data_IF_665428934996
#
_entry.id   IF_665428934996
#
_cell.length_a   1.000
_cell.length_b   1.000
_cell.length_c   1.000
_cell.angle_alpha   90.00
_cell.angle_beta   90.00
_cell.angle_gamma   90.00
#
_symmetry.space_group_name_H-M   'P 1'
#
loop_
_entity.id
_entity.type
_entity.pdbx_description
1 polymer ?
#
# COMPACT_ATOMS: atom_id res chain seq x y z
N UNK A 1 -9.60 5.54 15.69
CA UNK A 1 -10.74 6.79 14.94
C UNK A 1 -10.53 7.99 15.69
N UNK A 2 -10.06 8.35 16.60
CA UNK A 2 -10.08 9.77 17.07
C UNK A 2 -8.91 10.66 17.22
N UNK A 3 -8.33 10.42 15.94
CA UNK A 3 -7.11 11.49 15.83
C UNK A 3 -6.88 12.65 14.93
N UNK A 4 -7.08 13.30 15.70
CA UNK A 4 -7.52 15.11 14.80
C UNK A 4 -6.18 15.92 15.67
N UNK A 5 -6.56 16.94 14.91
CA UNK A 5 -5.81 18.44 15.14
C UNK A 5 -7.05 19.66 15.09
N UNK A 6 -6.72 20.09 16.29
CA UNK A 6 -7.70 21.74 16.44
C UNK A 6 -7.49 22.74 15.68
N UNK A 7 -8.03 22.84 14.69
CA UNK A 7 -7.63 24.44 13.70
C UNK A 7 -8.65 25.60 14.11
N UNK A 8 -8.48 26.81 13.62
CA UNK A 8 -9.09 27.55 13.90
C UNK A 8 -10.66 27.78 13.11
N UNK A 9 -10.31 26.78 11.82
CA UNK A 9 -11.68 26.51 11.64
C UNK A 9 -12.30 24.91 11.82
N UNK A 10 -12.21 24.17 13.46
CA UNK A 10 -12.90 23.12 13.81
C UNK A 10 -11.81 22.03 13.75
N UNK A 11 -12.39 20.71 14.21
CA UNK A 11 -11.40 19.87 14.43
C UNK A 11 -11.25 19.23 12.86
N UNK A 12 -9.86 18.87 12.88
CA UNK A 12 -9.28 18.38 11.47
C UNK A 12 -8.85 17.00 11.76
N UNK A 13 -9.34 15.54 11.29
CA UNK A 13 -9.73 14.63 11.28
C UNK A 13 -8.72 13.40 10.54
N UNK A 14 -7.56 12.53 11.24
CA UNK A 14 -7.16 11.70 10.30
C UNK A 14 -8.08 10.64 9.46
N UNK A 15 -8.07 10.52 8.62
CA UNK A 15 -9.30 9.63 7.77
C UNK A 15 -8.67 9.18 6.49
N UNK A 16 -9.27 8.06 5.80
CA UNK A 16 -8.87 7.08 4.87
C UNK A 16 -10.03 7.12 3.72
N UNK A 17 -9.89 7.77 2.08
CA UNK A 17 -10.68 8.00 1.48
C UNK A 17 -10.44 7.24 0.12
N UNK A 18 -11.63 6.47 -0.40
CA UNK A 18 -11.27 6.06 -2.05
C UNK A 18 -12.10 6.43 -3.05
N UNK A 19 -11.91 6.13 -4.09
CA UNK A 19 -12.59 6.49 -5.20
C UNK A 19 -12.66 5.72 -6.22
N UNK A 20 -14.04 5.20 -6.82
CA UNK A 20 -14.10 3.98 -7.76
C UNK A 20 -14.82 4.46 -9.12
N UNK A 21 -14.92 3.56 -10.33
CA UNK A 21 -15.00 3.61 -11.03
C UNK A 21 -16.71 3.13 -10.83
N UNK A 22 -17.21 3.44 -12.28
CA UNK A 22 -18.82 3.13 -12.08
C UNK A 22 -19.24 1.97 -11.89
N UNK A 23 -17.81 0.60 -12.57
CA UNK A 23 -18.18 -0.54 -12.64
C UNK A 23 -17.40 -1.21 -11.30
N UNK A 24 -17.34 -0.51 -10.13
CA UNK A 24 -16.62 -0.72 -8.61
C UNK A 24 -14.94 -1.12 -8.99
N UNK A 25 -14.27 -0.40 -9.92
CA UNK A 25 -12.86 -0.92 -9.61
C UNK A 25 -12.35 0.69 -9.10
N UNK A 26 -11.49 0.20 -7.82
CA UNK A 26 -10.73 1.07 -7.26
C UNK A 26 -10.12 2.01 -7.81
N UNK A 27 -9.63 3.52 -8.27
CA UNK A 27 -8.67 3.99 -8.86
C UNK A 27 -8.02 4.73 -8.13
N UNK A 28 -8.53 4.89 -6.72
CA UNK A 28 -7.56 5.55 -5.88
C UNK A 28 -7.60 5.82 -4.81
N UNK A 29 -6.71 5.59 -3.37
CA UNK A 29 -6.77 5.82 -1.89
C UNK A 29 -6.02 6.98 -1.77
N UNK A 30 -6.60 8.01 -0.83
CA UNK A 30 -6.16 9.23 -0.31
C UNK A 30 -5.74 9.01 1.11
N UNK A 31 -4.80 8.73 1.94
CA UNK A 31 -5.10 9.06 3.32
C UNK A 31 -4.38 10.10 4.00
N UNK A 32 -5.04 10.90 4.40
CA UNK A 32 -4.81 12.40 5.43
C UNK A 32 -4.22 11.84 6.45
N UNK A 33 -3.34 12.69 6.90
CA UNK A 33 -2.60 12.71 8.17
C UNK A 33 -1.85 13.85 8.62
N UNK A 34 -1.05 13.68 9.47
CA UNK A 34 -0.21 14.88 10.09
C UNK A 34 0.97 14.74 10.45
N UNK A 35 1.94 15.54 9.72
CA UNK A 35 3.67 15.32 9.91
C UNK A 35 4.00 16.14 10.57
N UNK A 36 5.54 15.92 11.25
CA UNK A 36 5.82 17.09 11.58
C UNK A 36 5.35 17.05 13.23
N UNK A 37 6.24 18.07 13.74
CA UNK A 37 6.20 19.27 15.14
C UNK A 37 4.62 20.23 14.87
N UNK A 38 4.89 20.50 14.07
CA UNK A 38 3.41 21.25 13.96
C UNK A 38 1.99 20.93 13.88
N UNK A 39 2.68 19.70 13.26
CA UNK A 39 1.31 18.41 13.07
C UNK A 39 0.23 19.05 11.61
N UNK A 40 1.36 19.48 10.89
CA UNK A 40 0.98 20.29 9.36
C UNK A 40 0.01 19.20 9.07
N UNK A 41 -0.78 19.20 7.70
CA UNK A 41 -1.68 18.51 6.93
C UNK A 41 -0.72 17.85 5.93
N UNK A 42 -0.80 16.24 5.70
CA UNK A 42 -0.03 15.80 5.01
C UNK A 42 -0.80 14.82 4.02
N UNK A 43 -0.65 14.44 3.14
CA UNK A 43 -1.24 13.34 2.09
C UNK A 43 -0.62 12.84 1.78
N UNK A 44 -1.09 10.99 1.73
CA UNK A 44 -0.22 9.69 1.14
C UNK A 44 -1.22 9.46 -0.17
N UNK A 45 -1.24 9.54 -1.49
CA UNK A 45 -1.98 9.34 -2.57
C UNK A 45 -1.75 8.29 -3.14
N UNK A 46 -2.22 7.31 -3.41
CA UNK A 46 -2.28 6.30 -4.18
C UNK A 46 -3.09 5.83 -5.04
N UNK A 47 -2.54 5.75 -6.73
CA UNK A 47 -3.22 6.13 -8.12
C UNK A 47 -3.01 4.46 -8.40
N UNK A 48 -4.28 4.16 -8.94
CA UNK A 48 -4.92 2.77 -9.64
C UNK A 48 -4.91 2.98 -10.94
N UNK A 49 -3.86 3.02 -12.04
CA UNK A 49 -4.25 3.36 -13.23
C UNK A 49 -3.91 1.82 -14.33
N UNK A 50 -4.56 1.40 -14.64
CA UNK A 50 -4.43 0.27 -15.46
C UNK A 50 -3.44 -1.22 -14.97
N UNK A 51 -3.71 -1.45 -13.84
CA UNK A 51 -3.26 -2.39 -12.87
C UNK A 51 -1.21 -1.97 -12.26
N UNK A 52 -1.47 -0.60 -12.66
CA UNK A 52 -0.39 0.24 -12.15
C UNK A 52 -0.73 0.89 -10.75
N UNK A 53 0.49 0.73 -9.47
CA UNK A 53 -0.08 1.50 -8.78
C UNK A 53 1.21 2.60 -8.54
N UNK A 54 0.70 3.57 -8.84
CA UNK A 54 1.18 4.75 -8.26
C UNK A 54 1.30 5.54 -6.81
N UNK A 55 2.41 5.55 -6.30
CA UNK A 55 2.18 6.77 -4.75
C UNK A 55 3.16 7.87 -5.02
N UNK A 56 2.09 9.00 -4.52
CA UNK A 56 2.21 10.46 -4.02
C UNK A 56 2.39 10.47 -3.14
N UNK A 57 3.25 11.19 -2.69
CA UNK A 57 3.31 11.53 -0.52
C UNK A 57 3.48 13.15 -1.05
N UNK A 58 2.34 13.72 -0.38
CA UNK A 58 2.10 15.40 -0.69
C UNK A 58 2.61 15.76 0.72
N UNK A 59 3.39 16.76 0.72
CA UNK A 59 3.69 17.64 1.43
C UNK A 59 3.72 19.17 0.90
N UNK A 60 2.39 19.60 1.31
CA UNK A 60 2.13 21.12 0.92
C UNK A 60 1.88 21.01 -0.84
N UNK A 61 2.42 21.89 -1.59
CA UNK A 61 1.67 21.98 -3.20
C UNK A 61 2.32 21.20 -4.53
N UNK A 62 3.42 20.29 -3.61
CA UNK A 62 4.30 19.92 -5.16
C UNK A 62 4.27 17.97 -4.12
N UNK A 63 4.31 17.09 -5.33
CA UNK A 63 4.19 16.03 -5.00
C UNK A 63 4.76 14.64 -6.10
N UNK A 64 5.73 14.06 -6.07
CA UNK A 64 5.76 13.55 -7.39
C UNK A 64 5.56 12.14 -7.67
N UNK A 65 4.44 11.64 -8.57
CA UNK A 65 3.51 10.68 -8.69
C UNK A 65 5.01 9.43 -9.21
N UNK A 66 5.11 8.54 -8.39
CA UNK A 66 6.21 7.74 -8.58
C UNK A 66 6.07 6.16 -8.83
N UNK A 67 5.87 5.26 -9.75
CA UNK A 67 6.00 4.44 -10.12
C UNK A 67 5.98 3.44 -8.77
N UNK A 68 5.20 2.22 -8.37
CA UNK A 68 5.96 1.58 -7.02
C UNK A 68 5.49 0.03 -7.43
N UNK A 69 4.71 -0.16 -7.83
CA UNK A 69 3.89 -1.70 -8.19
C UNK A 69 3.58 -1.99 -9.71
N UNK A 70 3.31 -2.86 -9.75
CA UNK A 70 2.51 -3.90 -11.00
C UNK A 70 2.56 -5.14 -10.90
N UNK A 71 1.24 -5.58 -10.75
CA UNK A 71 0.61 -6.70 -10.86
C UNK A 71 1.14 -7.78 -11.94
N UNK A 72 1.36 -9.29 -11.41
CA UNK A 72 1.75 -10.04 -12.89
C UNK A 72 0.87 -11.38 -12.33
N UNK A 73 0.33 -12.43 -12.95
CA UNK A 73 0.07 -13.89 -13.23
C UNK A 73 0.55 -14.61 -12.00
N UNK A 74 1.89 -14.38 -11.84
CA UNK A 74 2.97 -15.15 -10.62
C UNK A 74 2.90 -14.15 -9.06
N UNK A 75 2.97 -12.54 -9.16
CA UNK A 75 3.25 -12.05 -8.54
C UNK A 75 3.21 -10.70 -8.14
N UNK A 76 4.53 -9.76 -8.44
CA UNK A 76 4.28 -8.41 -8.83
C UNK A 76 5.60 -7.93 -9.17
N UNK A 77 6.06 -6.73 -9.52
CA UNK A 77 6.91 -6.26 -9.61
C UNK A 77 7.45 -5.46 -8.63
N UNK A 78 7.94 -5.30 -8.41
CA UNK A 78 8.53 -4.17 -7.40
C UNK A 78 9.11 -2.93 -7.91
N UNK A 79 9.12 -1.87 -8.80
CA UNK A 79 9.74 -0.85 -9.26
C UNK A 79 10.82 -0.01 -8.54
N UNK A 80 10.86 0.03 -7.44
CA UNK A 80 11.21 0.67 -6.28
C UNK A 80 12.40 0.06 -6.13
N UNK A 81 12.49 -1.25 -5.65
CA UNK A 81 13.71 -2.09 -5.25
C UNK A 81 14.01 -2.78 -6.36
N UNK A 82 13.52 -2.45 -7.47
CA UNK A 82 14.11 -2.99 -8.97
C UNK A 82 13.73 -4.94 -9.10
N UNK A 83 12.99 -5.28 -8.29
CA UNK A 83 12.85 -6.88 -8.13
C UNK A 83 11.65 -7.27 -7.71
N UNK A 84 11.65 -8.37 -9.29
CA UNK A 84 10.17 -9.02 -8.67
C UNK A 84 10.12 -9.80 -8.17
N UNK A 85 8.74 -10.03 -7.35
CA UNK A 85 8.65 -10.56 -6.46
C UNK A 85 7.29 -11.71 -6.36
N UNK A 86 8.18 -13.07 -6.29
CA UNK A 86 7.34 -13.96 -6.37
C UNK A 86 6.05 -14.48 -5.87
N UNK A 87 4.98 -15.44 -5.60
CA UNK A 87 4.52 -15.87 -4.79
C UNK A 87 3.56 -17.16 -4.65
N UNK A 88 3.92 -18.09 -3.85
CA UNK A 88 3.78 -19.54 -3.51
C UNK A 88 2.21 -18.96 -2.58
N UNK A 89 1.30 -19.38 -3.32
CA UNK A 89 -0.18 -19.20 -3.18
C UNK A 89 -0.58 -20.74 -2.67
N UNK A 90 -1.79 -21.03 -1.59
CA UNK A 90 -2.41 -22.13 -1.23
C UNK A 90 -3.27 -22.15 -2.09
N UNK A 91 -4.12 -22.83 -2.00
CA UNK A 91 -5.27 -24.04 -2.68
C UNK A 91 -6.83 -22.88 -2.56
N UNK A 92 -6.86 -21.92 -1.61
CA UNK A 92 -7.63 -20.61 -1.28
C UNK A 92 -7.23 -19.41 -2.33
N UNK A 93 -5.98 -19.25 -2.95
CA UNK A 93 -5.06 -18.06 -3.44
C UNK A 93 -4.81 -17.11 -2.37
N UNK A 94 -4.49 -17.91 -1.22
CA UNK A 94 -3.59 -16.80 -0.34
C UNK A 94 -2.53 -16.98 -0.42
N UNK A 95 -1.33 -16.15 -0.21
CA UNK A 95 0.17 -15.86 -0.40
C UNK A 95 0.77 -16.16 0.97
N UNK A 96 1.16 -17.29 0.64
CA UNK A 96 1.88 -18.28 2.27
C UNK A 96 3.34 -17.72 2.16
N UNK A 97 4.16 -17.59 0.89
CA UNK A 97 4.96 -17.35 0.50
C UNK A 97 5.87 -16.36 -0.34
N UNK A 98 6.19 -14.83 -0.38
CA UNK A 98 6.79 -14.59 -1.20
C UNK A 98 8.31 -14.39 -1.14
N UNK A 99 9.26 -15.03 -2.09
CA UNK A 99 10.72 -14.86 -2.84
C UNK A 99 11.10 -13.68 -3.97
N UNK A 100 11.90 -13.23 -3.96
CA UNK A 100 12.61 -12.97 -4.61
C UNK A 100 13.91 -13.45 -5.02
N UNK A 101 14.50 -13.28 -6.60
CA UNK A 101 15.26 -14.03 -7.26
C UNK A 101 16.72 -13.26 -6.91
N UNK A 102 18.26 -13.85 -6.32
CA UNK A 102 18.96 -12.73 -5.68
C UNK A 102 20.19 -13.78 -6.36
N UNK A 103 20.43 -13.27 -7.26
CA UNK A 103 21.93 -13.98 -8.51
C UNK A 103 21.07 -15.56 -8.95
N UNK A 104 21.55 -16.54 -8.31
CA UNK A 104 21.14 -17.64 -8.95
C UNK A 104 20.28 -18.49 -7.97
N UNK A 105 20.18 -17.50 -6.47
CA UNK A 105 19.15 -18.44 -5.09
C UNK A 105 17.78 -17.68 -5.08
N UNK A 106 16.79 -18.25 -4.69
CA UNK A 106 15.97 -17.76 -4.57
C UNK A 106 15.65 -17.60 -2.76
N UNK A 107 15.33 -16.02 -2.40
CA UNK A 107 15.62 -15.87 -0.94
C UNK A 107 14.01 -15.76 -0.83
N UNK A 108 13.76 -15.81 0.20
CA UNK A 108 12.00 -15.62 1.18
C UNK A 108 12.20 -13.72 1.98
N UNK A 109 11.50 -13.32 1.32
CA UNK A 109 11.16 -11.77 1.39
C UNK A 109 10.15 -12.02 2.54
N UNK A 110 8.89 -13.33 2.07
CA UNK A 110 7.94 -12.78 3.59
C UNK A 110 7.40 -14.54 3.81
N UNK A 111 6.72 -14.81 4.32
CA UNK A 111 6.53 -16.25 5.35
C UNK A 111 4.71 -15.53 6.31
N UNK A 112 3.74 -16.27 5.58
CA UNK A 112 2.52 -15.67 5.84
C UNK A 112 1.68 -17.21 6.43
N UNK A 113 1.71 -17.22 7.82
CA UNK A 113 -0.02 -17.80 7.97
C UNK A 113 -0.69 -17.02 8.25
N UNK A 114 -2.10 -17.97 7.91
CA UNK A 114 -3.52 -17.25 7.67
C UNK A 114 -4.10 -18.19 9.07
N UNK A 115 -4.82 -17.33 10.07
CA UNK A 115 -6.71 -18.40 10.57
C UNK A 115 -7.42 -17.95 9.71
N UNK A 116 -8.52 -19.35 9.67
CA UNK A 116 -9.42 -19.03 9.03
C UNK A 116 -10.48 -17.38 8.91
N UNK A 117 -10.78 -17.23 7.64
CA UNK A 117 -11.54 -15.78 7.57
C UNK A 117 -10.25 -15.00 7.14
N UNK A 118 -9.10 -15.38 7.37
CA UNK A 118 -7.93 -14.54 6.29
C UNK A 118 -6.97 -13.38 7.40
N UNK A 119 -7.26 -13.53 9.04
CA UNK A 119 -6.44 -12.92 9.71
C UNK A 119 -5.23 -13.02 9.61
N UNK A 120 -4.18 -12.80 9.31
CA UNK A 120 -2.67 -13.22 9.18
C UNK A 120 -2.39 -13.80 10.62
N UNK A 121 -1.82 -14.75 10.81
CA UNK A 121 -1.47 -15.65 11.83
C UNK A 121 0.37 -14.99 12.24
N UNK A 122 0.45 -15.13 13.38
CA UNK A 122 1.68 -13.85 13.40
C UNK A 122 1.80 -12.99 13.93
N UNK A 123 1.59 -12.25 14.80
CA UNK A 123 1.47 -10.96 14.71
C UNK A 123 2.60 -9.73 14.45
N UNK A 124 2.72 -8.45 14.53
CA UNK A 124 3.77 -7.81 13.55
C UNK A 124 4.76 -8.47 15.10
N UNK A 125 5.94 -8.38 14.52
CA UNK A 125 7.64 -8.37 15.28
C UNK A 125 7.84 -7.32 15.04
#
# INVERSE_FOLDING_TARGET
FNNFVQRVGGDVYRNMTYSYRADGVKIKKTHHYFSGRSRADAFEITEYIDGFQYNNEQFGLTGESILKFFSTSEGYYDYVNNRYIYHYNDHLGNVRISFAREGNTAVIVQQNDYYAFGLKHGGPS
#
